data_IF_039807102470
#
_entry.id   IF_039807102470
#
_cell.length_a   1.000
_cell.length_b   1.000
_cell.length_c   1.000
_cell.angle_alpha   90.00
_cell.angle_beta   90.00
_cell.angle_gamma   90.00
#
_symmetry.space_group_name_H-M   'P 1'
#
loop_
_entity.id
_entity.type
_entity.pdbx_description
1 polymer ?
#
# COMPACT_ATOMS: atom_id res chain seq x y z
N UNK A 1 -28.15 5.82 -9.61
CA UNK A 1 -27.75 6.30 -11.04
C UNK A 1 -26.44 6.19 -10.59
N UNK A 2 -25.07 5.25 -11.01
CA UNK A 2 -23.89 4.72 -10.67
C UNK A 2 -23.54 6.30 -11.87
N UNK A 3 -22.83 7.13 -10.97
CA UNK A 3 -22.06 8.74 -11.32
C UNK A 3 -20.84 8.11 -11.07
N UNK A 4 -19.65 8.51 -11.73
CA UNK A 4 -18.27 8.85 -11.40
C UNK A 4 -17.99 9.67 -9.90
N UNK A 5 -18.55 10.76 -9.85
CA UNK A 5 -18.93 11.56 -8.75
C UNK A 5 -19.27 10.63 -7.46
N UNK A 6 -20.46 9.98 -7.78
CA UNK A 6 -21.09 8.68 -6.58
C UNK A 6 -20.20 7.50 -6.00
N UNK A 7 -19.42 7.33 -7.04
CA UNK A 7 -18.44 6.13 -6.96
C UNK A 7 -17.00 6.94 -6.16
N UNK A 8 -16.58 7.87 -6.78
CA UNK A 8 -15.43 8.62 -5.94
C UNK A 8 -15.82 9.17 -4.50
N UNK A 9 -16.69 9.53 -4.62
CA UNK A 9 -17.23 10.37 -3.21
C UNK A 9 -18.69 9.63 -2.55
N UNK A 10 -18.86 8.49 -2.94
CA UNK A 10 -19.92 7.54 -2.02
C UNK A 10 -21.42 8.47 -1.46
N UNK A 11 -21.75 9.43 -2.42
CA UNK A 11 -22.17 10.36 -2.22
C UNK A 11 -22.34 10.86 -0.91
N UNK A 12 -21.46 11.42 -0.56
CA UNK A 12 -21.07 12.00 0.64
C UNK A 12 -20.77 14.04 -0.17
N UNK A 13 -21.24 14.79 0.41
CA UNK A 13 -20.87 16.31 0.13
C UNK A 13 -20.00 16.63 1.06
N UNK A 14 -19.11 17.03 0.31
CA UNK A 14 -17.86 17.89 1.18
C UNK A 14 -17.85 19.48 1.68
N UNK A 15 -17.70 19.85 2.87
CA UNK A 15 -17.36 21.35 2.59
C UNK A 15 -16.22 21.82 2.46
N UNK A 16 -15.82 23.13 2.08
CA UNK A 16 -14.44 23.43 1.57
C UNK A 16 -13.20 23.10 2.78
N UNK A 17 -13.90 23.69 3.64
CA UNK A 17 -12.57 23.23 4.64
C UNK A 17 -12.74 21.36 4.82
N UNK A 18 -13.07 20.59 4.27
CA UNK A 18 -13.05 19.56 4.24
C UNK A 18 -12.10 18.56 2.96
N UNK A 19 -11.22 20.12 2.68
CA UNK A 19 -10.87 19.47 1.16
C UNK A 19 -9.76 18.42 0.96
N UNK A 20 -9.19 18.24 2.16
CA UNK A 20 -7.86 17.47 2.11
C UNK A 20 -8.34 15.89 2.39
N UNK A 21 -9.68 16.10 3.38
CA UNK A 21 -10.33 15.20 3.60
C UNK A 21 -11.06 13.96 1.95
N UNK A 22 -11.84 14.98 1.73
CA UNK A 22 -12.11 14.89 0.04
C UNK A 22 -11.18 14.51 -0.66
N UNK A 23 -10.08 14.90 -1.02
CA UNK A 23 -8.94 14.25 -1.39
C UNK A 23 -8.48 12.96 -1.29
N UNK A 24 -8.26 12.63 0.36
CA UNK A 24 -7.78 11.33 0.82
C UNK A 24 -8.90 10.14 0.49
N UNK A 25 -10.37 10.78 0.30
CA UNK A 25 -11.58 9.86 -0.08
C UNK A 25 -11.16 9.15 -1.19
N UNK A 26 -11.59 10.33 -2.08
CA UNK A 26 -11.15 10.22 -3.66
C UNK A 26 -9.91 8.92 -3.91
N UNK A 27 -8.49 9.61 -3.42
CA UNK A 27 -7.66 9.06 -3.55
C UNK A 27 -7.72 7.40 -3.11
N UNK A 28 -8.00 7.07 -2.00
CA UNK A 28 -8.36 5.52 -1.45
C UNK A 28 -9.48 5.02 -2.26
N UNK A 29 -10.15 5.59 -2.63
CA UNK A 29 -11.48 4.97 -3.61
C UNK A 29 -10.79 4.77 -4.89
N UNK A 30 -9.99 5.15 -5.28
CA UNK A 30 -9.80 5.08 -6.81
C UNK A 30 -8.03 3.99 -6.26
N UNK A 31 -7.32 4.51 -5.51
CA UNK A 31 -6.38 3.15 -5.22
C UNK A 31 -6.98 2.35 -5.00
N UNK A 32 -7.33 1.92 -3.77
CA UNK A 32 -8.55 0.35 -3.74
C UNK A 32 -9.11 -0.31 -4.67
N UNK A 33 -10.15 0.24 -5.85
CA UNK A 33 -10.30 -0.19 -6.55
C UNK A 33 -9.86 -0.92 -7.70
N UNK A 34 -8.59 0.06 -7.93
CA UNK A 34 -7.71 -0.41 -8.60
C UNK A 34 -6.70 -1.39 -8.70
N UNK A 35 -6.19 -1.39 -7.39
CA UNK A 35 -5.61 -2.75 -6.37
C UNK A 35 -6.60 -3.76 -6.11
N UNK A 36 -8.15 -3.61 -5.99
CA UNK A 36 -8.77 -4.88 -6.11
C UNK A 36 -8.78 -6.19 -7.13
N UNK A 37 -8.92 -5.16 -8.87
CA UNK A 37 -9.27 -6.05 -9.81
C UNK A 37 -7.59 -5.93 -9.90
N UNK A 38 -6.45 -5.77 -9.66
CA UNK A 38 -5.09 -5.69 -10.21
C UNK A 38 -4.57 -7.22 -9.47
N UNK A 39 -4.85 -7.44 -7.67
CA UNK A 39 -4.68 -8.42 -7.34
C UNK A 39 -5.58 -9.39 -7.00
N UNK A 40 -6.75 -9.46 -7.39
CA UNK A 40 -7.09 -10.43 -7.86
C UNK A 40 -6.86 -11.29 -9.22
N UNK A 41 -6.65 -10.53 -9.87
CA UNK A 41 -5.80 -11.09 -11.28
C UNK A 41 -4.79 -11.64 -11.02
N UNK A 42 -3.57 -11.42 -10.63
CA UNK A 42 -2.50 -11.36 -9.85
C UNK A 42 -2.30 -12.84 -9.27
N UNK A 43 -3.54 -12.63 -8.69
CA UNK A 43 -3.52 -14.14 -7.43
C UNK A 43 -4.13 -15.01 -8.53
N UNK A 44 -5.29 -15.21 -9.23
CA UNK A 44 -5.03 -15.96 -10.75
C UNK A 44 -3.94 -16.44 -11.09
N UNK A 45 -3.20 -15.22 -11.83
CA UNK A 45 -2.08 -16.22 -12.82
C UNK A 45 -1.06 -16.53 -11.65
N UNK A 46 -1.12 -15.96 -10.71
CA UNK A 46 0.29 -16.93 -9.69
C UNK A 46 -0.55 -18.06 -9.14
N UNK A 47 -1.63 -18.63 -9.02
CA UNK A 47 -2.21 -19.85 -8.64
C UNK A 47 -1.58 -20.96 -10.11
N UNK A 48 -2.31 -20.51 -11.23
CA UNK A 48 -1.93 -20.71 -12.39
C UNK A 48 -0.28 -21.19 -12.65
N UNK A 49 0.41 -20.80 -12.05
CA UNK A 49 1.95 -20.40 -12.04
C UNK A 49 2.81 -21.53 -10.55
N UNK A 50 1.55 -21.97 -9.86
CA UNK A 50 2.19 -22.66 -8.80
C UNK A 50 2.54 -21.77 -7.36
N UNK A 51 2.78 -20.84 -7.82
CA UNK A 51 2.69 -20.08 -6.29
C UNK A 51 1.81 -19.60 -5.78
N UNK A 52 1.15 -20.31 -4.86
CA UNK A 52 0.03 -20.68 -4.24
C UNK A 52 -0.04 -19.72 -3.02
N UNK A 53 1.46 -19.93 -2.36
CA UNK A 53 1.59 -18.85 -1.26
C UNK A 53 1.41 -17.47 -1.56
N UNK A 54 2.46 -16.94 -2.32
CA UNK A 54 1.86 -15.61 -2.85
C UNK A 54 0.10 -15.56 -3.88
N UNK A 55 -0.59 -16.24 -4.21
CA UNK A 55 -1.64 -16.20 -4.58
C UNK A 55 -2.72 -16.00 -3.22
N UNK A 56 -2.72 -16.91 -2.34
CA UNK A 56 -3.01 -16.00 -1.07
C UNK A 56 -2.71 -14.88 -0.61
N UNK A 57 -1.26 -14.48 -0.31
CA UNK A 57 -1.23 -13.17 -0.24
C UNK A 57 -1.97 -12.20 -0.72
N UNK A 58 -2.18 -11.84 -1.81
CA UNK A 58 -2.52 -11.42 -3.16
C UNK A 58 -4.06 -11.42 -2.84
N UNK A 59 -4.43 -11.98 -2.59
CA UNK A 59 -5.74 -12.33 -2.00
C UNK A 59 -6.67 -11.85 -0.96
N UNK A 60 -5.77 -12.02 0.31
CA UNK A 60 -5.66 -11.58 1.50
C UNK A 60 -5.73 -10.07 1.24
N UNK A 61 -4.72 -9.66 0.58
CA UNK A 61 -4.62 -8.02 0.19
C UNK A 61 -6.07 -7.43 -0.29
N UNK A 62 -6.47 -8.26 -1.75
CA UNK A 62 -7.78 -7.62 -2.49
C UNK A 62 -8.88 -7.84 -1.50
N UNK A 63 -9.09 -8.84 -0.79
CA UNK A 63 -10.36 -8.78 0.40
C UNK A 63 -9.86 -7.82 1.23
N UNK A 64 -8.62 -7.32 1.94
CA UNK A 64 -8.77 -6.65 2.81
C UNK A 64 -8.59 -5.18 2.72
N UNK A 65 -8.70 -4.91 1.59
CA UNK A 65 -8.99 -4.28 -0.02
C UNK A 65 -10.33 -3.42 0.23
N UNK A 66 -11.18 -4.32 -0.66
CA UNK A 66 -12.61 -4.53 -0.66
C UNK A 66 -13.00 -3.90 0.76
N UNK A 67 -13.09 -5.14 2.03
CA UNK A 67 -13.63 -4.54 3.93
C UNK A 67 -13.26 -2.85 3.64
N UNK A 68 -11.97 -2.26 3.50
CA UNK A 68 -11.74 -1.15 3.45
C UNK A 68 -12.47 -0.29 2.94
N UNK A 69 -12.74 -0.37 1.37
CA UNK A 69 -13.53 0.58 0.77
C UNK A 69 -14.59 0.34 1.29
N UNK A 70 -15.23 -0.66 1.45
CA UNK A 70 -16.57 -0.57 2.21
C UNK A 70 -16.91 -0.32 3.19
N UNK A 71 -15.83 -0.06 4.13
CA UNK A 71 -15.92 0.97 5.30
C UNK A 71 -15.85 2.26 5.24
N UNK A 72 -14.90 2.41 4.41
CA UNK A 72 -14.68 3.89 3.96
C UNK A 72 -15.63 4.50 3.26
N UNK A 73 -16.57 3.90 3.17
CA UNK A 73 -17.98 4.44 2.69
C UNK A 73 -18.97 4.38 3.43
N UNK A 74 -19.00 3.52 4.77
CA UNK A 74 -19.61 4.10 5.56
C UNK A 74 -20.19 5.38 5.91
N UNK A 75 -18.97 6.02 6.22
CA UNK A 75 -18.76 7.80 6.62
C UNK A 75 -17.34 8.59 6.81
N UNK A 76 -17.43 9.76 6.68
CA UNK A 76 -16.58 10.68 6.46
C UNK A 76 -15.46 9.99 7.87
N UNK A 77 -15.80 9.91 8.65
CA UNK A 77 -14.90 9.82 9.86
C UNK A 77 -14.00 8.16 9.69
N UNK A 78 -14.86 7.21 9.02
CA UNK A 78 -14.19 6.14 9.21
C UNK A 78 -12.77 5.84 8.29
N UNK A 79 -12.56 6.51 7.08
CA UNK A 79 -11.74 6.66 6.57
C UNK A 79 -10.06 7.04 7.57
N UNK A 80 -10.12 8.06 7.95
CA UNK A 80 -9.21 9.09 8.91
C UNK A 80 -8.85 7.13 9.44
N UNK A 81 -9.54 6.09 10.34
CA UNK A 81 -9.30 4.55 10.61
C UNK A 81 -9.26 3.91 9.89
N UNK A 82 -9.35 4.02 8.95
CA UNK A 82 -9.23 2.75 7.70
C UNK A 82 -8.05 2.75 7.22
N UNK A 83 -7.36 4.16 6.96
CA UNK A 83 -6.05 3.96 6.73
C UNK A 83 -4.98 3.81 7.51
N UNK A 84 -5.13 4.32 8.55
CA UNK A 84 -3.58 3.64 9.26
C UNK A 84 -3.73 2.24 9.11
N UNK A 85 -4.98 1.27 9.02
CA UNK A 85 -5.30 -0.06 9.64
C UNK A 85 -4.63 -0.93 8.34
N UNK A 86 -5.19 -0.29 6.96
CA UNK A 86 -4.86 -0.80 6.07
C UNK A 86 -3.24 -0.15 5.20
N UNK A 87 -2.64 0.93 5.79
CA UNK A 87 -1.32 0.63 5.47
C UNK A 87 -0.32 -0.50 6.39
N UNK A 88 -0.88 -0.62 7.70
CA UNK A 88 -0.25 -1.26 8.30
C UNK A 88 -0.54 -3.21 8.08
N UNK A 89 -1.75 -3.06 7.67
CA UNK A 89 -1.97 -4.58 7.04
C UNK A 89 -1.25 -4.75 6.14
N UNK A 90 -1.47 -3.64 5.02
CA UNK A 90 -0.26 -3.51 3.94
C UNK A 90 1.26 -3.84 3.81
N UNK A 91 1.98 -3.17 5.16
CA UNK A 91 3.11 -3.77 5.59
C UNK A 91 3.40 -5.00 5.61
N UNK A 92 2.38 -5.63 6.65
CA UNK A 92 2.81 -6.74 6.98
C UNK A 92 2.75 -7.55 5.69
N UNK A 93 1.47 -7.31 4.90
CA UNK A 93 1.70 -8.34 3.51
C UNK A 93 3.08 -8.49 2.64
N UNK A 94 2.93 -7.18 2.58
CA UNK A 94 4.10 -6.85 1.64
C UNK A 94 5.33 -7.32 2.24
N UNK A 95 5.37 -7.34 3.80
CA UNK A 95 6.78 -7.81 4.20
C UNK A 95 6.73 -9.69 4.22
N UNK A 96 5.59 -10.54 3.76
CA UNK A 96 4.96 -11.62 3.49
C UNK A 96 5.64 -11.96 2.05
N UNK A 97 5.25 -11.07 1.48
CA UNK A 97 5.37 -10.87 0.15
C UNK A 97 6.92 -10.85 -0.57
N UNK A 98 8.59 -9.83 0.29
CA UNK A 98 8.86 -9.75 0.20
C UNK A 98 10.03 -11.22 0.84
N UNK A 99 9.80 -11.73 1.74
CA UNK A 99 10.09 -13.49 2.33
C UNK A 99 9.77 -14.34 1.01
N UNK A 100 9.07 -14.18 0.64
CA UNK A 100 8.29 -15.45 -0.47
C UNK A 100 8.71 -15.43 -1.71
N UNK A 101 8.76 -14.22 -2.64
CA UNK A 101 9.50 -14.22 -3.92
C UNK A 101 10.80 -13.34 -4.10
N UNK A 102 11.29 -12.51 -2.73
CA UNK A 102 12.47 -12.14 -2.78
C UNK A 102 12.24 -10.82 -3.58
N UNK A 103 13.34 -10.26 -3.88
CA UNK A 103 14.02 -8.90 -4.41
C UNK A 103 12.36 -8.56 -5.43
N UNK A 104 11.90 -8.98 -6.05
CA UNK A 104 10.78 -8.77 -6.49
C UNK A 104 9.51 -8.34 -5.48
N UNK A 105 9.64 -8.80 -4.22
CA UNK A 105 8.66 -7.95 -3.45
C UNK A 105 8.90 -6.64 -2.93
N UNK A 106 10.29 -6.58 -2.94
CA UNK A 106 10.74 -5.35 -2.07
C UNK A 106 9.95 -4.10 -3.46
N UNK A 107 9.51 -4.29 -4.17
CA UNK A 107 8.89 -2.92 -4.77
C UNK A 107 7.93 -2.27 -4.42
N UNK A 108 6.91 -3.42 -3.82
CA UNK A 108 5.92 -3.56 -3.11
C UNK A 108 6.09 -1.85 -1.87
N UNK A 109 7.57 -1.76 -1.32
CA UNK A 109 7.46 -1.25 -0.42
C UNK A 109 7.13 0.35 -0.96
N UNK A 110 7.86 0.44 -1.74
CA UNK A 110 7.69 2.02 -2.49
C UNK A 110 6.59 2.20 -2.48
N UNK A 111 5.28 1.20 -3.14
CA UNK A 111 4.05 1.76 -3.02
C UNK A 111 3.32 1.86 -1.95
N UNK A 112 3.72 1.57 -0.80
CA UNK A 112 3.16 1.83 0.63
C UNK A 112 3.79 3.25 0.96
N UNK A 113 5.05 3.45 0.71
CA UNK A 113 5.40 4.19 0.97
C UNK A 113 4.82 5.90 0.70
N UNK A 114 4.58 5.56 -1.24
CA UNK A 114 4.06 6.52 -1.82
C UNK A 114 2.41 6.77 -1.13
N UNK A 115 2.10 6.08 -0.83
CA UNK A 115 0.53 5.58 -0.16
C UNK A 115 0.68 6.06 0.84
N UNK A 116 1.45 6.14 1.84
CA UNK A 116 1.50 6.27 3.18
C UNK A 116 2.30 8.29 3.01
N UNK A 117 2.66 8.39 2.42
CA UNK A 117 3.00 10.31 1.85
C UNK A 117 1.45 10.48 2.00
N UNK A 118 0.95 10.30 0.31
CA UNK A 118 -0.06 10.67 -0.14
C UNK A 118 -1.08 10.94 1.11
N UNK A 119 -1.50 9.90 1.77
CA UNK A 119 -2.78 9.87 2.52
C UNK A 119 -2.58 10.36 3.88
N UNK A 120 -1.59 10.14 4.47
CA UNK A 120 -1.26 10.84 6.05
C UNK A 120 0.03 11.38 6.39
N UNK A 121 0.41 12.30 5.07
CA UNK A 121 1.35 12.80 5.37
C UNK A 121 2.98 12.43 6.07
N UNK A 122 3.98 13.62 6.38
CA UNK A 122 5.09 13.15 6.28
C UNK A 122 5.59 12.29 7.69
N UNK A 123 4.90 12.44 8.23
CA UNK A 123 4.84 11.93 9.76
C UNK A 123 4.89 10.29 9.29
N UNK A 124 4.03 9.69 8.73
CA UNK A 124 3.47 8.26 8.74
C UNK A 124 4.33 7.95 7.36
N UNK A 125 4.29 8.89 6.20
CA UNK A 125 5.11 8.53 4.99
C UNK A 125 6.54 7.78 5.67
N UNK A 126 7.51 8.86 6.08
CA UNK A 126 8.93 8.59 6.99
C UNK A 126 8.82 7.29 8.14
N UNK A 127 7.58 7.10 9.10
CA UNK A 127 7.12 5.64 9.99
C UNK A 127 7.80 4.59 9.09
N UNK A 128 6.45 4.53 7.77
CA UNK A 128 6.74 3.37 7.08
C UNK A 128 8.13 3.14 6.07
N UNK A 129 8.62 4.09 5.75
CA UNK A 129 9.82 4.26 5.31
C UNK A 129 11.08 3.63 6.47
N UNK A 130 11.11 3.86 7.37
CA UNK A 130 12.18 3.62 8.71
C UNK A 130 11.72 1.77 8.82
N UNK A 131 10.57 1.31 8.79
CA UNK A 131 10.22 0.10 8.95
C UNK A 131 10.55 -0.69 8.07
N UNK A 132 10.34 -0.09 6.09
CA UNK A 132 10.44 -1.17 5.61
C UNK A 132 11.92 -1.29 5.28
N UNK A 133 12.68 -0.46 5.30
CA UNK A 133 14.31 -0.39 5.32
C UNK A 133 14.57 -1.39 6.62
N UNK A 134 14.46 -1.46 7.92
CA UNK A 134 14.51 -2.55 8.47
C UNK A 134 13.71 -3.83 8.51
N UNK A 135 12.69 -4.21 7.58
CA UNK A 135 12.61 -5.39 7.37
C UNK A 135 13.05 -5.94 6.36
N UNK A 136 13.70 -5.13 5.09
CA UNK A 136 14.41 -5.64 3.99
C UNK A 136 16.08 -5.95 4.42
N UNK A 137 16.17 -5.37 5.81
CA UNK A 137 17.55 -4.99 6.22
C UNK A 137 16.95 -6.87 8.07
N UNK A 138 16.37 -6.54 8.32
CA UNK A 138 15.70 -7.77 9.02
C UNK A 138 15.47 -9.33 8.70
N UNK A 139 15.22 -9.02 7.53
CA UNK A 139 14.50 -10.23 7.18
C UNK A 139 15.68 -11.05 6.48
N UNK A 140 16.75 -10.39 6.05
CA UNK A 140 17.97 -11.14 5.40
C UNK A 140 18.88 -12.20 6.75
N UNK A 141 18.64 -11.84 8.01
CA UNK A 141 18.94 -12.95 8.79
C UNK A 141 18.04 -14.13 9.10
N UNK A 142 16.87 -13.72 8.60
CA UNK A 142 15.96 -14.87 8.82
C UNK A 142 15.32 -15.85 7.86
N UNK A 143 15.88 -14.94 6.56
CA UNK A 143 15.27 -15.86 5.16
C UNK A 143 17.01 -16.61 4.94
N UNK A 144 16.07 -17.91 4.36
CA UNK A 144 17.31 -18.38 3.83
C UNK A 144 18.07 -17.99 2.57
N UNK A 145 17.75 -16.85 2.12
CA UNK A 145 18.44 -15.76 1.05
C UNK A 145 19.24 -14.93 0.94
N UNK A 146 20.14 -15.29 1.27
CA UNK A 146 21.44 -13.84 0.98
C UNK A 146 21.67 -12.99 -0.28
N UNK A 147 21.60 -11.85 -0.03
CA UNK A 147 21.05 -10.63 -1.06
C UNK A 147 23.00 -10.55 -1.13
N UNK A 148 23.21 -10.08 -2.65
CA UNK A 148 24.50 -9.66 -2.77
C UNK A 148 24.52 -7.77 -2.46
N UNK A 149 25.31 -6.88 -2.31
CA UNK A 149 25.31 -5.75 -1.66
C UNK A 149 24.96 -5.26 -3.25
N UNK A 150 24.79 -5.58 -4.10
CA UNK A 150 24.20 -4.75 -5.74
C UNK A 150 22.96 -5.20 -5.40
N UNK A 151 22.43 -5.92 -5.03
CA UNK A 151 20.91 -5.93 -4.76
C UNK A 151 20.30 -5.47 -3.53
N UNK A 152 20.97 -4.80 -2.43
CA UNK A 152 20.37 -4.06 -1.74
C UNK A 152 20.59 -2.61 -2.19
N UNK A 153 21.60 -2.06 -3.19
CA UNK A 153 21.93 -1.09 -3.35
C UNK A 153 20.36 -0.52 -4.42
N UNK A 154 19.72 -1.95 -4.85
CA UNK A 154 19.13 -2.06 -6.26
C UNK A 154 17.62 -1.77 -5.42
N UNK A 155 17.28 -2.21 -4.01
CA UNK A 155 15.99 -1.97 -3.42
C UNK A 155 16.37 -0.24 -2.46
N UNK A 156 17.73 -0.36 -1.73
CA UNK A 156 17.68 0.85 -0.61
C UNK A 156 17.63 2.29 -1.61
N UNK A 157 18.17 2.41 -2.57
CA UNK A 157 18.07 3.75 -3.25
C UNK A 157 16.97 3.95 -4.28
N UNK A 158 16.14 3.58 -4.60
CA UNK A 158 14.67 3.89 -4.79
C UNK A 158 13.99 4.54 -3.61
N UNK A 159 14.00 3.53 -2.67
CA UNK A 159 13.62 3.73 -1.45
C UNK A 159 13.57 5.25 -0.44
N UNK A 160 15.10 5.52 -0.91
CA UNK A 160 15.43 6.51 -0.14
C UNK A 160 15.10 7.57 -0.81
N UNK A 161 15.16 7.78 -2.08
CA UNK A 161 14.91 8.47 -3.41
C UNK A 161 13.76 8.90 -3.17
N UNK A 162 12.82 8.01 -2.96
CA UNK A 162 11.21 7.75 -3.12
C UNK A 162 11.14 9.01 -1.95
N UNK A 163 11.50 8.39 -0.71
CA UNK A 163 11.58 9.26 0.92
C UNK A 163 11.88 10.19 0.74
N UNK A 164 12.55 10.83 0.29
CA UNK A 164 13.69 12.16 -0.34
C UNK A 164 12.56 13.04 -1.14
N UNK A 165 12.21 12.67 -2.17
CA UNK A 165 11.24 13.58 -3.17
C UNK A 165 9.85 14.13 -2.43
N UNK A 166 9.06 12.77 -1.74
CA UNK A 166 8.00 12.83 -0.80
C UNK A 166 8.16 14.02 0.13
N UNK A 167 9.48 13.59 0.70
CA UNK A 167 9.39 14.46 1.78
C UNK A 167 9.76 16.06 1.33
N UNK A 168 10.24 16.32 0.44
CA UNK A 168 10.24 17.38 -0.27
C UNK A 168 9.46 18.33 -1.14
N UNK A 169 8.47 17.29 -1.51
CA UNK A 169 7.10 17.67 -2.04
C UNK A 169 6.49 18.28 -0.62
N UNK A 170 6.46 17.67 0.49
CA UNK A 170 5.38 17.80 1.68
C UNK A 170 5.66 19.36 2.17
N UNK A 171 6.62 19.74 1.63
CA UNK A 171 7.06 20.96 2.64
C UNK A 171 6.59 22.40 1.67
#
# INVERSE_FOLDING_TARGET
>A
MLSLRNFLLSGFDFEENEYELKLQFILVNSILSILIVMLALLSFLRHLQGQDIQAIIDICAAFASVFTLIFARTSKKSIRYSIPVLLSLFYFLITFTFRNIGILGSTWYIVLILGAFFLKGKKVGLFFSIISMLAIVGLERFADVKYTMFEYFYIIVPILLSMTFLYLYEQ
#
